data_IF_045601813324
#
_entry.id   IF_045601813324
#
_cell.length_a   1.000
_cell.length_b   1.000
_cell.length_c   1.000
_cell.angle_alpha   90.00
_cell.angle_beta   90.00
_cell.angle_gamma   90.00
#
_symmetry.space_group_name_H-M   'P 1'
#
loop_
_entity.id
_entity.type
_entity.pdbx_description
1 polymer ?
#
# COMPACT_ATOMS: atom_id res chain seq x y z
N UNK A 1 27.71 5.43 1.78
CA UNK A 1 26.91 6.22 0.57
C UNK A 1 25.41 5.60 0.64
N UNK A 2 24.98 6.85 1.68
CA UNK A 2 23.43 5.98 1.65
C UNK A 2 22.49 7.07 0.13
N UNK A 3 22.72 5.77 -0.75
CA UNK A 3 21.69 6.76 -1.81
C UNK A 3 20.59 7.14 -1.37
N UNK A 4 20.24 8.47 -0.66
CA UNK A 4 18.86 9.18 -0.73
C UNK A 4 17.83 9.08 -1.90
N UNK A 5 17.80 7.82 -2.61
CA UNK A 5 16.28 7.69 -3.01
C UNK A 5 15.33 8.18 -2.85
N UNK A 6 15.08 9.49 -3.94
CA UNK A 6 14.41 10.31 -3.60
C UNK A 6 13.35 10.15 -4.08
N UNK A 7 12.06 9.83 -3.15
CA UNK A 7 10.77 8.90 -3.50
C UNK A 7 10.44 10.11 -4.68
N UNK A 8 10.33 9.50 -5.80
CA UNK A 8 9.28 10.28 -6.95
C UNK A 8 8.01 9.98 -7.18
N UNK A 9 7.05 10.96 -7.92
CA UNK A 9 5.52 10.83 -8.23
C UNK A 9 5.35 9.77 -8.64
N UNK A 10 6.53 9.23 -9.68
CA UNK A 10 6.51 7.89 -10.43
C UNK A 10 6.20 6.79 -9.36
N UNK A 11 6.82 6.91 -8.16
CA UNK A 11 6.83 5.75 -7.38
C UNK A 11 5.58 5.74 -6.38
N UNK A 12 4.68 6.73 -6.28
CA UNK A 12 3.03 6.70 -5.98
C UNK A 12 2.43 6.07 -6.69
N UNK A 13 2.61 7.02 -8.20
CA UNK A 13 1.89 6.77 -8.89
C UNK A 13 1.42 5.09 -9.26
N UNK A 14 3.02 4.68 -9.35
CA UNK A 14 3.39 3.20 -9.68
C UNK A 14 3.06 2.08 -8.28
N UNK A 15 2.51 2.25 -6.83
CA UNK A 15 2.16 1.89 -5.96
C UNK A 15 0.48 1.90 -5.98
N UNK A 16 -0.08 3.23 -6.42
CA UNK A 16 -1.55 3.30 -6.92
C UNK A 16 -1.88 2.20 -7.79
N UNK A 17 -1.40 2.32 -8.89
CA UNK A 17 -1.55 1.50 -9.90
C UNK A 17 -1.99 -0.47 -9.33
N UNK A 18 -0.46 -0.65 -8.71
CA UNK A 18 -0.84 -2.21 -7.92
C UNK A 18 -1.71 -2.13 -7.16
N UNK A 19 -2.38 -0.82 -5.99
CA UNK A 19 -3.56 -0.82 -5.45
C UNK A 19 -5.07 -1.17 -6.33
N UNK A 20 -5.12 -0.52 -7.50
CA UNK A 20 -6.09 -0.65 -8.24
C UNK A 20 -6.18 -2.37 -9.01
N UNK A 21 -4.90 -2.77 -9.32
CA UNK A 21 -4.70 -3.64 -9.48
C UNK A 21 -5.53 -5.11 -8.54
N UNK A 22 -5.61 -5.25 -7.26
CA UNK A 22 -5.81 -5.23 -6.00
C UNK A 22 -7.45 -5.09 -6.06
N UNK A 23 -7.63 -3.94 -5.97
CA UNK A 23 -9.63 -3.90 -6.09
C UNK A 23 -10.26 -4.58 -7.24
N UNK A 24 -9.67 -4.21 -8.58
CA UNK A 24 -10.07 -5.26 -9.57
C UNK A 24 -9.81 -6.54 -9.43
N UNK A 25 -8.82 -7.38 -8.77
CA UNK A 25 -8.83 -8.69 -8.73
C UNK A 25 -10.18 -8.73 -7.34
N UNK A 26 -10.07 -8.27 -6.67
CA UNK A 26 -11.28 -8.47 -5.37
C UNK A 26 -13.27 -8.26 -5.60
N UNK A 27 -12.51 -7.27 -6.95
CA UNK A 27 -14.50 -7.25 -7.27
C UNK A 27 -14.31 -8.47 -8.38
N UNK A 28 -13.22 -9.15 -9.30
CA UNK A 28 -13.63 -10.30 -9.40
C UNK A 28 -13.74 -11.64 -8.25
N UNK A 29 -13.98 -11.33 -6.82
CA UNK A 29 -14.18 -12.68 -6.28
C UNK A 29 -12.46 -12.99 -6.16
N UNK A 30 -11.87 -13.36 -7.03
CA UNK A 30 -10.24 -13.38 -6.67
C UNK A 30 -9.24 -13.18 -5.69
N UNK A 31 -9.18 -13.77 -4.57
CA UNK A 31 -9.19 -13.16 -3.29
C UNK A 31 -7.45 -13.82 -3.57
N UNK A 32 -7.04 -15.37 -4.05
CA UNK A 32 -5.52 -15.29 -4.44
C UNK A 32 -4.90 -14.36 -4.92
N UNK A 33 -5.79 -13.57 -6.54
CA UNK A 33 -4.86 -12.74 -7.22
C UNK A 33 -4.77 -11.30 -6.17
N UNK A 34 -5.91 -11.18 -5.28
CA UNK A 34 -5.36 -10.08 -4.44
C UNK A 34 -4.54 -9.83 -3.80
N UNK A 35 -4.62 -11.27 -3.06
CA UNK A 35 -3.38 -11.15 -2.23
C UNK A 35 -2.30 -11.40 -3.22
N UNK A 36 -1.91 -12.01 -4.29
CA UNK A 36 -0.22 -12.02 -4.67
C UNK A 36 -0.05 -10.33 -5.16
N UNK A 37 -0.97 -9.39 -5.80
CA UNK A 37 -1.08 -8.12 -6.37
C UNK A 37 -0.37 -7.42 -4.81
N UNK A 38 -1.22 -7.60 -3.30
CA UNK A 38 -1.13 -6.95 -1.96
C UNK A 38 0.47 -7.19 -1.86
N UNK A 39 1.10 -8.13 -1.79
CA UNK A 39 2.54 -8.91 -1.79
C UNK A 39 3.38 -8.02 -2.63
N UNK A 40 3.45 -7.68 -4.16
CA UNK A 40 3.73 -6.58 -5.04
C UNK A 40 3.48 -5.27 -4.97
N UNK A 41 2.55 -4.66 -4.19
CA UNK A 41 2.04 -3.57 -3.36
C UNK A 41 3.69 -3.21 -1.71
N UNK A 42 3.61 -4.51 -1.11
CA UNK A 42 4.09 -4.56 0.14
C UNK A 42 5.94 -4.54 -0.28
N UNK A 43 6.53 -5.10 -1.69
CA UNK A 43 7.86 -4.91 -1.74
C UNK A 43 7.56 -3.65 -2.62
N UNK A 44 6.58 -2.71 -3.17
CA UNK A 44 6.77 -1.82 -3.65
C UNK A 44 7.31 -0.86 -2.45
N UNK A 45 6.60 -0.87 -1.48
CA UNK A 45 6.57 -0.15 -0.33
C UNK A 45 7.49 0.14 0.48
N UNK A 46 8.54 -1.84 0.98
CA UNK A 46 9.49 -1.79 1.20
C UNK A 46 11.05 -0.85 0.20
N UNK A 47 10.67 -0.82 -1.23
CA UNK A 47 11.34 -0.03 -1.46
C UNK A 47 11.11 1.45 -1.77
N UNK A 48 10.19 1.97 -1.34
CA UNK A 48 10.09 3.12 -1.28
C UNK A 48 10.67 3.65 -0.16
N UNK A 49 10.36 3.07 1.11
CA UNK A 49 10.31 3.22 2.92
C UNK A 49 11.51 2.67 3.34
N UNK A 50 12.12 1.58 2.86
CA UNK A 50 12.55 1.12 3.77
C UNK A 50 11.45 -0.52 4.36
N UNK A 51 11.87 -1.12 4.70
CA UNK A 51 11.97 -2.47 5.05
C UNK A 51 10.40 -2.10 6.41
N UNK A 52 9.76 -3.11 6.96
CA UNK A 52 8.62 -2.83 7.98
C UNK A 52 9.44 -2.70 8.88
N UNK A 53 9.15 -1.78 9.63
CA UNK A 53 9.83 -1.89 11.50
C UNK A 53 11.10 -1.24 11.57
N UNK A 54 11.66 -0.73 10.51
CA UNK A 54 12.68 0.42 10.72
C UNK A 54 12.06 1.96 11.66
N UNK A 55 12.88 2.10 12.77
CA UNK A 55 12.34 2.78 13.48
C UNK A 55 11.78 4.61 12.79
N UNK A 56 12.91 5.14 11.52
CA UNK A 56 12.95 6.15 10.62
C UNK A 56 11.97 6.33 9.58
N UNK A 57 10.33 5.50 9.74
CA UNK A 57 9.58 5.90 8.94
C UNK A 57 8.56 6.70 9.36
N UNK A 58 7.83 7.55 9.25
CA UNK A 58 6.59 8.85 9.29
C UNK A 58 5.64 7.70 9.69
N UNK A 59 4.93 8.28 10.99
CA UNK A 59 3.77 7.15 11.50
C UNK A 59 3.14 7.06 10.10
N UNK A 60 2.52 7.83 9.60
CA UNK A 60 1.54 8.05 8.19
C UNK A 60 2.06 7.16 7.33
N UNK A 61 3.18 6.42 7.29
CA UNK A 61 3.94 5.21 6.27
C UNK A 61 3.40 4.34 6.63
N UNK A 62 4.21 4.18 8.02
CA UNK A 62 3.89 2.79 9.38
C UNK A 62 2.35 2.26 8.97
N UNK A 63 1.51 3.34 9.05
CA UNK A 63 0.31 3.21 9.15
C UNK A 63 -0.19 2.57 7.85
N UNK A 64 -0.11 2.91 6.70
CA UNK A 64 -0.13 2.25 5.45
C UNK A 64 0.79 1.25 5.38
N UNK A 65 1.88 0.82 5.35
CA UNK A 65 2.62 -0.28 5.46
C UNK A 65 1.99 -1.82 6.26
N UNK A 66 1.32 -0.89 7.55
CA UNK A 66 0.38 -1.74 8.57
C UNK A 66 -0.64 -2.41 8.03
N UNK A 67 -1.33 -1.64 7.20
CA UNK A 67 -2.54 -1.77 6.68
C UNK A 67 -2.40 -2.36 5.58
N UNK A 68 -1.57 -2.51 4.45
CA UNK A 68 -1.27 -3.61 3.47
C UNK A 68 -1.28 -4.97 4.21
N UNK A 69 -0.30 -4.83 5.18
CA UNK A 69 0.18 -6.32 6.20
C UNK A 69 -1.16 -6.92 6.59
N UNK A 70 -2.40 -6.22 7.26
CA UNK A 70 -3.29 -6.48 7.83
C UNK A 70 -4.42 -7.01 6.91
N UNK A 71 -4.44 -6.09 5.60
CA UNK A 71 -5.30 -6.69 4.79
C UNK A 71 -4.70 -8.03 3.88
N UNK A 72 -2.95 -8.23 3.74
CA UNK A 72 -3.10 -9.71 4.23
C UNK A 72 -3.20 -10.77 4.84
N UNK A 73 -3.37 -10.76 6.30
CA UNK A 73 -3.16 -11.42 7.26
C UNK A 73 -5.19 -11.58 6.91
N UNK A 74 -5.41 -10.63 6.85
CA UNK A 74 -7.35 -10.65 6.86
C UNK A 74 -7.50 -11.67 5.54
N UNK A 75 -6.74 -11.38 4.62
CA UNK A 75 -6.96 -12.53 3.21
C UNK A 75 -6.71 -13.79 3.55
N UNK A 76 -5.41 -14.20 4.43
CA UNK A 76 -5.16 -15.35 5.05
C UNK A 76 -6.18 -16.17 5.62
N UNK A 77 -6.89 -15.50 6.03
CA UNK A 77 -8.10 -16.10 7.27
C UNK A 77 -9.52 -15.90 6.89
N UNK A 78 -9.64 -15.19 5.41
CA UNK A 78 -11.14 -14.97 4.77
C UNK A 78 -12.17 -15.77 5.16
N UNK A 79 -13.32 -16.10 5.89
CA UNK A 79 -14.17 -16.57 5.42
C UNK A 79 -15.06 -15.54 4.59
N UNK A 80 -16.30 -15.82 3.37
CA UNK A 80 -17.03 -15.54 2.69
C UNK A 80 -17.15 -13.78 2.57
N UNK A 81 -17.96 -13.67 4.38
CA UNK A 81 -18.30 -12.63 4.34
C UNK A 81 -17.25 -11.28 4.48
N UNK A 82 -16.05 -11.76 4.09
CA UNK A 82 -14.64 -10.58 4.64
C UNK A 82 -14.64 -9.45 3.21
N UNK A 83 -15.11 -10.19 1.86
CA UNK A 83 -15.33 -9.02 1.05
C UNK A 83 -15.78 -7.41 1.19
N UNK A 84 -16.29 -7.61 1.57
CA UNK A 84 -16.84 -5.94 1.71
C UNK A 84 -15.90 -5.14 2.41
N UNK A 85 -15.94 -5.97 4.02
CA UNK A 85 -14.08 -5.62 4.87
C UNK A 85 -13.08 -4.82 4.10
N UNK A 86 -12.67 -6.02 3.20
CA UNK A 86 -11.65 -5.69 2.24
C UNK A 86 -11.71 -4.78 1.62
N UNK A 87 -12.89 -4.57 0.58
CA UNK A 87 -12.71 -3.53 -0.35
C UNK A 87 -12.61 -2.10 0.21
N UNK A 88 -13.61 -2.31 1.64
CA UNK A 88 -13.66 -0.73 2.29
C UNK A 88 -11.91 -0.15 2.71
N UNK A 89 -11.47 -1.25 3.60
CA UNK A 89 -9.88 -1.36 4.39
C UNK A 89 -8.71 -1.23 2.65
N UNK A 90 -9.24 -1.89 1.32
CA UNK A 90 -8.52 -1.48 0.52
C UNK A 90 -8.84 0.39 -0.35
N UNK A 91 -10.32 0.36 -0.17
CA UNK A 91 -10.59 1.88 -0.48
C UNK A 91 -9.91 3.12 0.93
N UNK A 92 -9.84 2.61 1.82
CA UNK A 92 -9.26 3.43 3.12
C UNK A 92 -7.53 3.54 2.65
N UNK A 93 -6.96 2.38 2.33
CA UNK A 93 -5.59 2.55 1.93
C UNK A 93 -5.39 3.66 0.86
N UNK A 94 -5.81 3.39 -0.51
CA UNK A 94 -5.79 4.18 -1.65
C UNK A 94 -6.15 5.59 -1.12
N UNK A 95 -7.22 6.37 -0.47
CA UNK A 95 -7.49 7.46 0.10
C UNK A 95 -6.20 8.14 1.18
N UNK A 96 -5.49 7.22 1.58
CA UNK A 96 -3.98 7.54 2.71
C UNK A 96 -2.88 8.00 1.60
N UNK A 97 -2.72 6.49 0.37
CA UNK A 97 -1.89 7.01 -0.36
C UNK A 97 -1.76 8.24 -1.00
N UNK A 98 -3.10 8.72 -1.29
CA UNK A 98 -2.81 10.12 -2.27
C UNK A 98 -2.90 11.25 -1.47
N UNK A 99 -3.51 11.19 -0.63
CA UNK A 99 -2.94 12.48 0.80
C UNK A 99 -1.24 11.82 1.24
N UNK A 100 -0.48 11.22 1.04
CA UNK A 100 0.62 11.32 1.41
C UNK A 100 1.55 11.42 0.06
N UNK A 101 1.15 10.79 -1.02
CA UNK A 101 1.77 11.31 -2.45
C UNK A 101 1.78 12.52 -2.07
N UNK A 102 0.21 13.75 -2.05
CA UNK A 102 0.29 15.31 -1.93
C UNK A 102 1.09 15.49 -0.93
N UNK A 103 1.37 15.43 0.29
CA UNK A 103 2.95 15.79 1.15
C UNK A 103 4.07 15.62 0.77
N UNK A 104 4.56 14.38 0.71
CA UNK A 104 5.67 14.38 0.15
C UNK A 104 6.13 15.49 -1.06
N UNK A 105 5.49 15.37 -2.06
CA UNK A 105 5.45 16.53 -3.14
C UNK A 105 5.75 18.17 -2.91
N UNK A 106 4.85 18.44 -1.69
CA UNK A 106 4.72 19.72 -1.08
C UNK A 106 6.22 19.75 -0.22
N UNK A 107 6.81 18.84 0.00
CA UNK A 107 8.06 18.87 0.86
C UNK A 107 9.06 19.02 -0.03
N UNK A 108 8.60 18.58 -1.29
CA UNK A 108 10.24 18.65 -2.05
C UNK A 108 10.02 20.07 -2.63
N UNK A 109 9.61 20.70 -2.09
CA UNK A 109 9.71 22.72 -2.78
C UNK A 109 10.71 23.64 -1.68
N UNK A 110 11.26 22.81 -0.78
CA UNK A 110 12.37 23.49 -0.07
C UNK A 110 13.80 23.29 -0.41
#
# INVERSE_FOLDING_TARGET
>A
MEDERRRTSEDYEQLDRILLGAEEALEKEDLRGTNEVLKNANVKAASMWGEVGQPTLPGHTRRLIGLIWGLQEDLGRAEPNHAVSLRNNLHELRSWFEIEARRDAENVKF
#
